data_IF_217929958644
#
_entry.id   IF_217929958644
#
_cell.length_a   1.000
_cell.length_b   1.000
_cell.length_c   1.000
_cell.angle_alpha   90.00
_cell.angle_beta   90.00
_cell.angle_gamma   90.00
#
_symmetry.space_group_name_H-M   'P 1'
#
loop_
_entity.id
_entity.type
_entity.pdbx_description
1 polymer ?
#
# COMPACT_ATOMS: atom_id res chain seq x y z
N UNK A 1 5.44 -47.49 -36.03
CA UNK A 1 5.18 -47.49 -34.57
C UNK A 1 5.76 -47.01 -33.80
N UNK A 2 7.38 -47.44 -34.00
CA UNK A 2 8.68 -46.46 -33.05
C UNK A 2 8.29 -44.68 -32.93
N UNK A 3 7.94 -43.90 -34.24
CA UNK A 3 7.59 -42.85 -34.42
C UNK A 3 6.59 -41.87 -33.58
N UNK A 4 5.46 -42.98 -33.66
CA UNK A 4 4.61 -42.47 -32.90
C UNK A 4 4.35 -42.08 -31.42
N UNK A 5 5.21 -43.47 -30.89
CA UNK A 5 5.48 -43.81 -29.50
C UNK A 5 6.48 -42.70 -28.97
N UNK A 6 7.35 -42.32 -29.64
CA UNK A 6 7.97 -40.67 -29.88
C UNK A 6 7.50 -39.40 -29.59
N UNK A 7 6.15 -39.71 -30.33
CA UNK A 7 5.68 -38.52 -30.44
C UNK A 7 4.70 -37.88 -29.34
N UNK A 8 4.29 -39.66 -28.71
CA UNK A 8 3.10 -39.59 -27.32
C UNK A 8 4.12 -39.04 -26.21
N UNK A 9 5.32 -39.72 -26.03
CA UNK A 9 6.29 -39.81 -24.96
C UNK A 9 6.43 -37.86 -25.15
N UNK A 10 6.76 -37.21 -25.92
CA UNK A 10 6.91 -35.92 -26.13
C UNK A 10 5.42 -34.87 -26.00
N UNK A 11 4.28 -35.18 -26.32
CA UNK A 11 3.00 -34.92 -25.62
C UNK A 11 3.03 -34.99 -24.32
N UNK A 12 3.45 -36.41 -23.83
CA UNK A 12 3.21 -35.85 -21.97
C UNK A 12 3.75 -35.44 -21.36
N UNK A 13 5.47 -35.33 -22.00
CA UNK A 13 6.59 -34.65 -21.01
C UNK A 13 6.21 -33.13 -21.37
N UNK A 14 5.54 -32.22 -22.47
CA UNK A 14 5.03 -31.16 -22.66
C UNK A 14 3.67 -30.91 -21.22
N UNK A 15 2.88 -31.51 -21.63
CA UNK A 15 1.63 -31.84 -20.28
C UNK A 15 1.91 -31.76 -19.29
N UNK A 16 2.89 -32.73 -19.00
CA UNK A 16 3.63 -32.51 -17.82
C UNK A 16 4.24 -31.42 -17.38
N UNK A 17 5.05 -30.72 -18.28
CA UNK A 17 5.69 -29.79 -17.61
C UNK A 17 4.48 -28.34 -17.61
N UNK A 18 3.39 -28.38 -18.71
CA UNK A 18 2.13 -26.77 -18.00
C UNK A 18 1.05 -27.60 -16.52
N UNK A 19 1.43 -28.69 -15.94
CA UNK A 19 0.74 -28.98 -14.79
C UNK A 19 1.63 -27.94 -13.95
N UNK A 20 2.96 -28.30 -13.72
CA UNK A 20 3.84 -27.63 -12.91
C UNK A 20 4.02 -26.25 -12.65
N UNK A 21 3.50 -25.54 -14.16
CA UNK A 21 3.44 -23.89 -13.93
C UNK A 21 2.71 -23.58 -13.44
N UNK A 22 1.30 -23.72 -13.00
CA UNK A 22 0.37 -23.39 -12.83
C UNK A 22 0.15 -23.52 -11.28
N UNK A 23 1.06 -23.43 -10.01
CA UNK A 23 1.38 -23.63 -8.67
C UNK A 23 0.58 -21.68 -8.45
N UNK A 24 -0.21 -21.31 -7.75
CA UNK A 24 -0.53 -20.32 -7.26
C UNK A 24 0.71 -20.05 -6.65
N UNK A 25 1.48 -18.71 -7.01
CA UNK A 25 2.50 -18.52 -5.96
C UNK A 25 1.39 -17.71 -5.31
N UNK A 26 1.60 -17.90 -3.92
CA UNK A 26 1.00 -17.25 -2.51
C UNK A 26 1.63 -15.87 -2.24
N UNK A 27 1.56 -14.80 -2.76
CA UNK A 27 2.93 -14.36 -2.28
C UNK A 27 1.56 -13.67 -0.66
N UNK A 28 2.17 -14.15 -0.31
CA UNK A 28 2.10 -14.22 1.82
C UNK A 28 2.51 -12.71 1.74
N UNK A 29 1.58 -11.86 1.74
CA UNK A 29 2.08 -10.39 1.99
C UNK A 29 3.18 -10.46 2.92
N UNK A 30 3.99 -9.17 3.17
CA UNK A 30 4.71 -8.95 3.93
C UNK A 30 3.83 -8.69 5.65
N UNK A 31 3.99 -9.27 5.79
CA UNK A 31 3.65 -9.36 7.50
C UNK A 31 4.01 -8.08 7.89
N UNK A 32 2.84 -7.54 8.89
CA UNK A 32 2.74 -6.34 9.62
C UNK A 32 2.49 -6.01 10.53
N UNK A 33 2.83 -5.53 11.57
CA UNK A 33 1.96 -4.61 13.04
C UNK A 33 1.48 -3.31 12.88
N UNK A 34 0.66 -3.14 13.19
CA UNK A 34 0.13 -1.27 13.53
C UNK A 34 0.55 -0.93 14.94
N UNK A 35 2.24 -0.88 15.22
CA UNK A 35 2.30 -0.28 16.78
C UNK A 35 1.67 0.98 17.46
N UNK A 36 1.38 1.88 16.29
CA UNK A 36 0.48 2.96 17.25
C UNK A 36 -0.08 3.93 16.17
N UNK A 37 -1.35 4.34 16.61
CA UNK A 37 -1.89 5.29 16.30
C UNK A 37 -2.58 6.32 16.74
N UNK A 38 -1.91 7.66 16.59
CA UNK A 38 -1.92 9.15 16.90
C UNK A 38 -2.91 9.88 15.74
N UNK A 39 -4.01 10.63 16.52
CA UNK A 39 -4.47 11.29 15.90
C UNK A 39 -4.72 12.60 16.55
N UNK A 40 -5.01 14.00 16.22
CA UNK A 40 -4.53 14.98 16.37
C UNK A 40 -5.94 15.68 15.71
N UNK A 41 -6.85 16.21 16.13
CA UNK A 41 -7.61 17.31 15.49
C UNK A 41 -7.66 18.40 15.93
N UNK A 42 -7.64 19.17 15.35
CA UNK A 42 -7.84 21.20 15.90
C UNK A 42 -8.84 21.80 15.21
N UNK A 43 -9.84 22.12 15.88
CA UNK A 43 -11.02 23.16 15.37
C UNK A 43 -10.78 24.43 15.41
N UNK A 44 -10.87 24.97 13.84
CA UNK A 44 -10.49 26.26 13.73
C UNK A 44 -11.34 27.42 13.72
N UNK A 45 -11.08 28.56 13.77
CA UNK A 45 -12.29 29.32 13.76
C UNK A 45 -13.50 29.32 12.76
N UNK A 46 -13.28 28.85 11.81
CA UNK A 46 -14.63 28.85 10.36
C UNK A 46 -15.25 27.38 11.03
N UNK A 47 -15.13 26.59 12.18
CA UNK A 47 -15.25 25.39 12.22
C UNK A 47 -15.14 24.28 11.59
N UNK A 48 -14.01 24.38 11.06
CA UNK A 48 -13.40 23.34 9.83
C UNK A 48 -12.17 22.30 11.21
N UNK A 49 -11.75 21.35 10.61
CA UNK A 49 -10.81 20.79 11.73
C UNK A 49 -9.62 20.15 10.74
N UNK A 50 -8.46 21.14 11.42
CA UNK A 50 -7.38 20.51 10.76
C UNK A 50 -6.69 19.05 11.86
N UNK A 51 -6.62 18.25 10.52
CA UNK A 51 -6.32 16.91 11.40
C UNK A 51 -4.82 16.25 10.86
N UNK A 52 -4.43 15.88 11.75
CA UNK A 52 -2.93 14.98 11.71
C UNK A 52 -3.21 13.53 12.21
N UNK A 53 -2.91 12.60 11.62
CA UNK A 53 -2.87 11.04 11.45
C UNK A 53 -1.38 10.60 11.64
N UNK A 54 -1.15 9.90 12.38
CA UNK A 54 0.42 9.32 12.43
C UNK A 54 -0.05 7.68 12.91
N UNK A 55 0.72 6.95 11.58
CA UNK A 55 0.23 5.38 11.36
C UNK A 55 1.70 4.56 11.64
N UNK A 56 2.53 4.11 12.88
CA UNK A 56 3.29 3.26 12.84
C UNK A 56 4.04 2.50 12.36
N UNK A 57 4.31 1.75 11.83
CA UNK A 57 4.15 0.18 11.43
C UNK A 57 5.66 -0.51 11.67
N UNK A 58 5.30 -1.63 12.39
CA UNK A 58 6.91 -2.80 11.93
C UNK A 58 6.43 -4.46 11.22
N UNK A 59 7.40 -4.07 10.80
CA UNK A 59 7.39 -4.81 8.81
C UNK A 59 8.04 -6.13 9.19
N UNK A 60 7.69 -7.46 9.08
CA UNK A 60 8.44 -8.82 8.84
C UNK A 60 8.54 -9.33 8.12
N UNK A 61 9.18 -8.53 6.84
CA UNK A 61 9.08 -8.54 5.28
C UNK A 61 9.45 -7.55 4.60
N UNK A 62 9.38 -7.78 3.19
CA UNK A 62 9.86 -6.80 2.51
C UNK A 62 8.38 -6.33 2.09
N UNK A 63 8.19 -4.81 2.03
CA UNK A 63 6.64 -4.70 1.61
C UNK A 63 7.49 -3.07 0.13
N UNK A 64 5.96 -2.44 -0.81
CA UNK A 64 6.22 -1.47 -1.34
C UNK A 64 5.60 -0.62 -1.13
N UNK A 65 5.07 -0.35 0.36
CA UNK A 65 3.86 0.71 0.60
C UNK A 65 3.20 0.19 2.05
N UNK A 66 2.09 0.34 2.24
CA UNK A 66 1.07 0.73 2.40
C UNK A 66 -0.04 1.40 2.22
N UNK A 67 -1.51 0.98 2.47
CA UNK A 67 -3.08 1.52 2.04
C UNK A 67 -3.81 2.16 2.99
N UNK A 68 -3.85 3.09 3.18
CA UNK A 68 -4.97 3.40 4.35
C UNK A 68 -6.22 4.35 3.56
N UNK A 69 -7.33 3.63 3.95
CA UNK A 69 -8.68 4.78 3.55
C UNK A 69 -9.35 5.41 4.60
N UNK A 70 -9.54 6.62 4.37
CA UNK A 70 -10.35 7.52 5.34
C UNK A 70 -11.80 7.27 5.22
N UNK A 71 -12.68 6.95 5.77
CA UNK A 71 -13.83 7.25 5.56
C UNK A 71 -14.05 8.67 5.86
N UNK A 72 -15.17 9.03 5.40
CA UNK A 72 -15.82 10.25 5.33
C UNK A 72 -17.37 10.34 4.81
N UNK A 73 -18.35 11.35 5.59
CA UNK A 73 -19.93 11.40 4.71
C UNK A 73 -19.49 11.88 3.16
N UNK A 74 -20.38 11.56 2.42
CA UNK A 74 -20.43 12.52 0.96
C UNK A 74 -20.06 14.19 1.25
N UNK A 75 -20.41 14.59 1.89
CA UNK A 75 -20.36 16.06 1.99
C UNK A 75 -19.09 16.62 2.80
N UNK A 76 -18.65 15.84 3.06
CA UNK A 76 -17.33 16.16 3.59
C UNK A 76 -15.93 15.96 2.91
N UNK A 77 -15.07 16.69 2.53
CA UNK A 77 -13.48 16.26 1.93
C UNK A 77 -12.34 16.36 2.24
N UNK A 78 -11.71 16.62 1.67
CA UNK A 78 -10.31 16.49 1.82
C UNK A 78 -9.71 17.58 1.53
N UNK A 79 -9.35 18.61 2.09
CA UNK A 79 -8.55 20.08 1.50
C UNK A 79 -6.94 20.22 2.09
N UNK A 80 -6.27 19.55 1.05
CA UNK A 80 -4.67 20.37 1.07
C UNK A 80 -4.32 19.04 1.43
N UNK A 81 -4.49 17.69 1.06
CA UNK A 81 -3.71 16.53 1.77
C UNK A 81 -2.20 16.75 1.41
N UNK A 82 -1.51 16.88 2.33
CA UNK A 82 -0.29 15.88 2.80
C UNK A 82 0.27 14.83 3.52
N UNK A 83 1.29 14.03 2.86
CA UNK A 83 1.57 13.06 2.90
C UNK A 83 3.58 12.95 3.70
N UNK A 84 3.83 12.63 4.58
CA UNK A 84 5.25 12.77 5.21
C UNK A 84 5.60 11.28 5.35
N UNK A 85 6.83 10.37 5.55
CA UNK A 85 6.75 9.10 5.64
C UNK A 85 8.03 9.47 7.28
N UNK A 86 8.09 8.87 8.24
CA UNK A 86 9.17 8.46 9.16
C UNK A 86 10.15 7.63 8.71
N UNK A 87 10.58 7.28 8.54
CA UNK A 87 11.79 6.21 8.61
C UNK A 87 13.19 5.74 8.57
N UNK A 88 14.05 5.29 9.98
CA UNK A 88 15.19 5.55 10.34
C UNK A 88 15.79 7.00 11.28
N UNK A 89 14.64 7.30 11.39
CA UNK A 89 14.21 8.46 12.17
C UNK A 89 14.14 9.82 11.54
N UNK A 90 14.30 9.65 10.34
CA UNK A 90 14.35 10.51 9.49
C UNK A 90 12.95 11.00 8.90
N UNK A 91 12.26 12.35 8.57
CA UNK A 91 10.88 12.45 8.64
C UNK A 91 11.64 13.32 6.76
N UNK A 92 10.57 12.70 6.02
CA UNK A 92 10.80 13.26 4.43
C UNK A 92 8.91 13.27 4.12
N UNK A 93 8.70 14.70 3.55
CA UNK A 93 7.54 14.97 2.88
C UNK A 93 7.73 13.98 1.43
N UNK A 94 6.36 13.56 1.16
CA UNK A 94 6.42 12.78 -0.19
C UNK A 94 5.55 13.60 -0.69
N UNK A 95 5.37 13.40 -2.44
CA UNK A 95 4.63 14.26 -3.66
C UNK A 95 3.58 13.28 -4.14
N UNK A 96 2.42 13.69 -4.24
CA UNK A 96 1.48 13.14 -5.39
C UNK A 96 2.14 12.75 -6.65
N UNK A 97 1.61 11.53 -6.82
CA UNK A 97 2.11 10.82 -8.08
C UNK A 97 1.11 9.39 -8.22
N UNK A 98 0.40 9.59 -9.78
CA UNK A 98 0.77 8.04 -10.29
C UNK A 98 1.50 7.32 -10.67
N UNK A 99 3.02 7.56 -10.52
CA UNK A 99 3.96 6.67 -10.95
C UNK A 99 4.49 5.43 -10.01
N UNK A 100 3.70 5.54 -9.39
CA UNK A 100 4.03 4.60 -7.91
C UNK A 100 5.50 4.04 -8.01
N UNK A 101 6.17 5.45 -8.27
CA UNK A 101 7.54 5.51 -7.96
C UNK A 101 8.12 5.68 -6.37
N UNK A 102 9.12 5.25 -6.08
CA UNK A 102 9.44 5.03 -4.13
C UNK A 102 9.23 6.78 -4.03
N UNK A 103 8.84 7.00 -2.58
CA UNK A 103 8.53 7.96 -2.07
C UNK A 103 7.52 8.89 -2.76
N UNK A 104 6.72 8.66 -2.72
CA UNK A 104 5.29 8.81 -3.50
C UNK A 104 4.38 8.45 -2.97
N UNK A 105 3.31 9.19 -2.78
CA UNK A 105 1.61 8.89 -2.47
C UNK A 105 0.98 8.64 -3.60
N UNK A 106 -0.46 8.27 -3.26
CA UNK A 106 -1.49 8.40 -4.82
C UNK A 106 -2.63 8.46 -3.68
N UNK A 107 -3.41 9.29 -3.89
CA UNK A 107 -4.72 9.80 -3.45
C UNK A 107 -5.67 9.75 -4.50
N UNK A 108 -7.14 9.03 -4.19
CA UNK A 108 -8.30 9.02 -4.63
C UNK A 108 -9.58 8.97 -4.03
N UNK A 109 -10.52 9.10 -4.67
CA UNK A 109 -11.75 10.15 -3.86
C UNK A 109 -12.98 9.25 -5.02
N UNK A 110 -13.56 8.67 -3.88
CA UNK A 110 -14.52 7.33 -4.32
C UNK A 110 -16.12 8.01 -4.29
N UNK A 111 -16.97 7.74 -4.62
CA UNK A 111 -18.49 7.85 -4.52
C UNK A 111 -18.96 7.15 -3.49
N UNK A 112 -18.93 7.92 -2.29
CA UNK A 112 -19.35 7.52 -0.78
C UNK A 112 -18.47 8.05 0.13
N UNK A 113 -17.61 9.40 -0.26
CA UNK A 113 -16.72 9.67 0.42
C UNK A 113 -15.12 9.58 1.38
N UNK A 114 -15.12 8.34 0.22
CA UNK A 114 -13.66 7.75 0.58
C UNK A 114 -12.39 8.19 0.35
N UNK A 115 -11.51 8.19 0.86
CA UNK A 115 -10.07 8.93 0.34
C UNK A 115 -9.37 7.34 1.01
N UNK A 116 -8.83 7.13 -0.62
CA UNK A 116 -7.49 6.13 -0.13
C UNK A 116 -6.69 6.40 -0.81
N UNK A 117 -5.29 6.35 0.42
CA UNK A 117 -4.15 6.80 0.19
C UNK A 117 -3.56 5.43 -0.50
N UNK A 118 -2.84 5.50 -0.93
CA UNK A 118 -1.29 4.45 -1.35
C UNK A 118 -0.50 4.94 -1.40
N UNK A 119 0.57 4.54 -0.74
CA UNK A 119 1.61 5.32 0.09
C UNK A 119 3.26 4.10 -0.64
N UNK A 120 3.52 4.35 -1.60
CA UNK A 120 5.01 4.17 -2.35
C UNK A 120 6.25 4.34 -1.35
N UNK A 121 6.62 3.52 -0.92
CA UNK A 121 8.01 3.26 0.13
C UNK A 121 8.44 1.81 0.15
N UNK A 122 9.82 1.52 -0.36
CA UNK A 122 10.47 0.65 -0.07
C UNK A 122 10.75 0.00 0.94
N UNK A 123 10.42 -0.86 1.99
CA UNK A 123 10.46 -1.48 2.87
C UNK A 123 11.29 -2.69 3.61
N UNK A 124 12.33 -2.83 4.13
CA UNK A 124 13.39 -4.13 4.31
C UNK A 124 12.21 -4.85 5.23
N UNK A 125 12.81 -5.68 5.14
CA UNK A 125 12.68 -6.66 6.35
C UNK A 125 13.16 -6.51 7.71
N UNK A 126 12.46 -6.47 8.74
CA UNK A 126 12.33 -5.78 9.85
C UNK A 126 12.37 -4.58 10.24
N UNK A 127 12.28 -3.94 9.59
CA UNK A 127 12.23 -2.39 9.52
C UNK A 127 11.11 -1.89 9.78
N UNK A 128 10.81 -0.16 10.27
CA UNK A 128 9.91 0.52 10.47
C UNK A 128 9.79 1.81 9.62
N UNK A 129 8.33 2.21 9.70
CA UNK A 129 7.97 3.14 8.79
C UNK A 129 6.60 3.98 9.66
N UNK A 130 6.86 5.12 10.47
CA UNK A 130 5.09 6.20 9.97
C UNK A 130 5.24 7.01 9.33
N UNK A 131 3.48 6.54 8.77
CA UNK A 131 3.07 7.26 7.94
C UNK A 131 2.44 8.60 8.86
N UNK A 132 2.67 9.83 8.10
CA UNK A 132 1.63 11.10 8.91
C UNK A 132 1.04 11.51 7.53
N UNK A 133 -0.54 11.68 8.07
CA UNK A 133 -1.89 12.15 6.83
C UNK A 133 -1.81 13.92 7.63
N UNK A 134 -2.13 14.83 6.74
CA UNK A 134 -2.74 16.24 6.97
C UNK A 134 -3.26 15.75 6.27
N UNK A 135 -4.31 17.35 6.89
CA UNK A 135 -5.39 17.75 5.63
C UNK A 135 -6.28 18.51 6.47
N UNK A 136 -6.96 19.88 5.56
CA UNK A 136 -8.41 20.19 6.61
C UNK A 136 -10.16 19.13 5.85
N UNK A 137 -10.35 19.38 7.13
CA UNK A 137 -11.77 18.59 6.71
C UNK A 137 -13.01 19.84 7.12
#
# INVERSE_FOLDING_TARGET
MKRITKLITFCTMLISFLIISNQPVKADGPDYDITSVHVKAKVQSNGSLQMERRISYSFNGKAHGVFYSQDLEDYQTLEQPKVAIISKGKTQQIKKSKSNANNTYELEHYSGGDYDFRIYHRIKDGSKLTVVYRYLN
#
